data_IF_582384177721
#
_entry.id   IF_582384177721
#
_cell.length_a   1.000
_cell.length_b   1.000
_cell.length_c   1.000
_cell.angle_alpha   90.00
_cell.angle_beta   90.00
_cell.angle_gamma   90.00
#
_symmetry.space_group_name_H-M   'P 1'
#
loop_
_entity.id
_entity.type
_entity.pdbx_description
1 polymer ?
#
# COMPACT_ATOMS: atom_id res chain seq x y z
N UNK A 1 -5.76 17.07 2.87
CA UNK A 1 -5.25 16.32 1.66
C UNK A 1 -6.68 15.02 1.35
N UNK A 2 -6.37 15.04 -0.37
CA UNK A 2 -7.46 14.25 -0.84
C UNK A 2 -7.00 12.81 -1.07
N UNK A 3 -8.27 11.86 -0.68
CA UNK A 3 -7.63 10.54 -0.79
C UNK A 3 -7.37 10.23 -1.92
N UNK A 4 -7.35 10.78 -2.96
CA UNK A 4 -7.02 10.15 -4.43
C UNK A 4 -5.06 10.76 -4.45
N UNK A 5 -4.49 12.00 -3.36
CA UNK A 5 -3.55 12.30 -3.28
C UNK A 5 -2.64 11.22 -2.20
N UNK A 6 -3.64 10.98 -1.50
CA UNK A 6 -2.77 9.84 -0.06
C UNK A 6 -2.48 8.84 -0.91
N UNK A 7 -3.41 8.27 -1.80
CA UNK A 7 -3.03 6.42 -2.42
C UNK A 7 -1.95 6.99 -3.10
N UNK A 8 -1.96 7.81 -3.62
CA UNK A 8 -0.50 8.28 -4.53
C UNK A 8 0.61 7.80 -3.73
N UNK A 9 0.46 8.99 -2.75
CA UNK A 9 1.70 8.97 -2.19
C UNK A 9 2.03 7.28 -1.36
N UNK A 10 0.96 6.73 -0.94
CA UNK A 10 1.47 5.56 -0.76
C UNK A 10 1.54 4.55 -1.40
N UNK A 11 1.03 4.75 -3.11
CA UNK A 11 1.95 3.94 -4.05
C UNK A 11 3.45 4.04 -3.96
N UNK A 12 3.86 5.34 -3.96
CA UNK A 12 4.95 5.77 -4.16
C UNK A 12 5.96 5.35 -3.14
N UNK A 13 5.43 5.53 -2.01
CA UNK A 13 6.40 4.78 -0.39
C UNK A 13 6.55 2.69 -0.91
N UNK A 14 5.70 2.62 -1.36
CA UNK A 14 5.45 1.25 -1.50
C UNK A 14 6.67 0.84 -2.64
N UNK A 15 6.69 2.34 -3.86
CA UNK A 15 8.01 1.51 -4.90
C UNK A 15 9.19 1.69 -4.39
N UNK A 16 9.30 2.70 -3.33
CA UNK A 16 10.34 2.99 -2.77
C UNK A 16 11.13 1.94 -1.50
N UNK A 17 9.51 1.16 -0.96
CA UNK A 17 9.89 -0.28 -0.33
C UNK A 17 10.51 -1.53 -1.18
N UNK A 18 10.46 -1.26 -2.64
CA UNK A 18 10.72 -2.31 -3.63
C UNK A 18 9.97 -3.17 -4.39
N UNK A 19 8.70 -2.22 -3.75
CA UNK A 19 7.39 -3.09 -5.03
C UNK A 19 7.11 -2.45 -5.98
N UNK A 20 7.05 -3.51 -7.07
CA UNK A 20 5.92 -3.50 -8.28
C UNK A 20 4.91 -3.21 -8.29
N UNK A 21 4.19 -1.91 -8.67
CA UNK A 21 2.43 -1.92 -8.10
C UNK A 21 1.90 -2.24 -9.28
N UNK A 22 0.86 -3.37 -9.83
CA UNK A 22 -0.17 -3.29 -10.40
C UNK A 22 -1.38 -2.85 -10.26
N UNK A 23 -2.06 -1.83 -10.64
CA UNK A 23 -3.57 -1.58 -10.69
C UNK A 23 -4.15 -1.99 -11.52
N UNK A 24 -5.12 -3.27 -11.57
CA UNK A 24 -5.94 -3.56 -12.74
C UNK A 24 -7.30 -4.47 -12.12
N UNK A 25 -8.34 -4.57 -13.28
CA UNK A 25 -9.01 -5.50 -12.45
C UNK A 25 -8.73 -6.79 -12.84
N UNK A 26 -8.97 -7.48 -11.22
CA UNK A 26 -8.30 -8.63 -10.68
C UNK A 26 -9.13 -9.97 -11.03
N UNK A 27 -10.65 -9.24 -11.55
CA UNK A 27 -11.89 -10.28 -11.71
C UNK A 27 -12.10 -10.95 -10.70
N UNK A 28 -12.23 -10.83 -9.27
CA UNK A 28 -12.41 -11.45 -8.23
C UNK A 28 -11.84 -12.05 -7.73
N UNK A 29 -10.16 -12.04 -8.36
CA UNK A 29 -9.06 -12.94 -7.36
C UNK A 29 -8.61 -11.63 -6.39
N UNK A 30 -8.39 -11.92 -5.52
CA UNK A 30 -7.67 -11.08 -3.96
C UNK A 30 -6.75 -10.62 -4.38
N UNK A 31 -6.44 -9.20 -4.33
CA UNK A 31 -5.25 -8.60 -4.34
C UNK A 31 -4.37 -8.61 -3.22
N UNK A 32 -3.23 -7.86 -3.03
CA UNK A 32 -2.40 -7.52 -2.23
C UNK A 32 -1.10 -7.61 -2.28
N UNK A 33 -0.07 -7.83 -1.66
CA UNK A 33 1.38 -8.44 -1.69
C UNK A 33 1.75 -9.76 -2.30
N UNK A 34 2.59 -9.73 -2.96
CA UNK A 34 3.70 -11.43 -3.27
C UNK A 34 4.67 -10.95 -3.71
N UNK A 35 5.20 -12.20 -3.28
CA UNK A 35 7.02 -12.05 -4.17
C UNK A 35 7.16 -12.92 -4.86
N UNK A 36 7.32 -12.73 -5.96
CA UNK A 36 7.57 -13.94 -7.25
C UNK A 36 9.27 -12.92 -7.86
N UNK A 37 10.03 -14.59 -7.81
CA UNK A 37 11.15 -14.67 -7.90
C UNK A 37 12.26 -13.54 -7.39
N UNK A 38 12.17 -13.12 -5.70
CA UNK A 38 12.85 -12.26 -5.00
C UNK A 38 12.37 -10.94 -5.54
N UNK A 39 11.24 -10.63 -6.36
CA UNK A 39 10.20 -9.39 -6.82
C UNK A 39 9.01 -9.10 -5.96
N UNK A 40 9.49 -8.12 -4.91
CA UNK A 40 8.11 -7.45 -4.56
C UNK A 40 6.98 -6.76 -5.47
N UNK A 41 6.17 -7.76 -5.54
CA UNK A 41 4.38 -7.17 -6.22
C UNK A 41 3.67 -6.43 -5.40
N UNK A 42 3.09 -5.40 -5.74
CA UNK A 42 1.76 -5.23 -5.46
C UNK A 42 0.59 -5.34 -6.17
N UNK A 43 -0.55 -5.91 -5.97
CA UNK A 43 -1.88 -6.08 -6.79
C UNK A 43 -2.79 -5.45 -6.53
N UNK A 44 -3.70 -4.05 -6.90
CA UNK A 44 -4.27 -3.48 -6.08
C UNK A 44 -5.46 -3.93 -7.60
N UNK A 45 -7.02 -4.09 -6.79
CA UNK A 45 -7.80 -4.03 -8.08
C UNK A 45 -8.43 -2.63 -8.47
N UNK A 46 -7.99 -2.44 -9.72
CA UNK A 46 -9.06 -0.83 -9.99
C UNK A 46 -10.57 -0.57 -9.87
N UNK A 47 -10.81 -1.38 -9.66
CA UNK A 47 -12.68 -1.35 -9.94
C UNK A 47 -12.84 -0.54 -8.58
N UNK A 48 -11.77 -1.15 -7.33
CA UNK A 48 -12.09 -0.17 -5.80
C UNK A 48 -11.80 0.80 -5.81
N UNK A 49 -13.14 2.16 -4.92
CA UNK A 49 -12.98 2.77 -4.88
C UNK A 49 -11.44 3.85 -4.58
N UNK A 50 -11.13 5.19 -4.78
CA UNK A 50 -9.90 5.13 -3.81
C UNK A 50 -9.52 5.11 -2.79
N UNK A 51 -10.52 4.79 -1.73
CA UNK A 51 -10.47 4.77 -0.63
C UNK A 51 -9.76 3.45 -0.53
N UNK A 52 -10.78 2.65 -0.82
CA UNK A 52 -10.67 1.18 -0.26
C UNK A 52 -9.23 0.65 -1.45
N UNK A 53 -8.94 1.60 -2.30
CA UNK A 53 -7.62 1.06 -2.95
C UNK A 53 -6.13 1.35 -1.61
N UNK A 54 -6.63 2.67 -1.15
CA UNK A 54 -5.52 3.36 -0.37
C UNK A 54 -5.34 2.46 0.98
N UNK A 55 -6.73 1.41 1.60
CA UNK A 55 -6.89 0.82 2.75
C UNK A 55 -6.03 -0.65 2.54
N UNK A 56 -5.93 -1.04 1.19
CA UNK A 56 -5.08 -2.15 0.95
C UNK A 56 -3.78 -1.60 0.57
N UNK A 57 -3.00 -0.80 0.22
CA UNK A 57 -1.79 -0.25 0.12
C UNK A 57 -1.42 -0.09 1.65
N UNK A 58 -2.45 0.47 2.48
CA UNK A 58 -1.44 0.92 3.72
C UNK A 58 -1.32 -1.04 4.44
N UNK A 59 -2.38 -1.14 4.34
CA UNK A 59 -2.06 -2.61 5.38
C UNK A 59 -1.24 -3.51 4.75
N UNK A 60 -0.76 -3.25 3.67
CA UNK A 60 0.14 -4.28 3.10
C UNK A 60 1.91 -3.33 3.46
N UNK A 61 1.67 -2.04 3.17
CA UNK A 61 2.72 -0.71 4.08
C UNK A 61 2.91 -1.37 5.40
N UNK A 62 2.20 -1.09 6.59
CA UNK A 62 2.51 -1.23 7.59
C UNK A 62 2.64 -2.90 7.86
N UNK A 63 2.47 -3.41 7.29
CA UNK A 63 3.05 -5.07 7.53
C UNK A 63 4.36 -5.39 7.28
N UNK A 64 4.43 -4.38 6.41
CA UNK A 64 6.31 -5.02 5.98
C UNK A 64 7.36 -3.76 6.96
N UNK A 65 8.28 -4.78 7.20
CA UNK A 65 9.19 -3.72 8.34
C UNK A 65 10.01 -3.48 7.41
N UNK A 66 10.11 -2.95 5.90
CA UNK A 66 11.01 -2.47 5.01
C UNK A 66 10.77 -1.32 4.91
N UNK A 67 9.50 -0.99 5.11
CA UNK A 67 8.64 0.44 5.36
C UNK A 67 9.00 0.95 6.55
N UNK A 68 9.74 0.73 7.76
CA UNK A 68 9.69 1.11 8.99
C UNK A 68 10.63 2.20 8.96
N UNK A 69 11.96 2.12 7.65
CA UNK A 69 12.80 2.80 7.23
C UNK A 69 12.68 3.82 6.23
N UNK A 70 11.21 4.11 5.71
CA UNK A 70 11.36 5.41 5.11
C UNK A 70 10.05 6.63 5.81
N UNK A 71 9.95 7.40 5.65
CA UNK A 71 9.43 8.82 5.66
C UNK A 71 8.06 9.06 5.23
N UNK A 72 7.07 8.62 6.18
CA UNK A 72 5.76 8.14 5.46
C UNK A 72 5.00 9.82 5.58
N UNK A 73 5.70 10.52 5.72
CA UNK A 73 4.54 12.27 5.78
C UNK A 73 3.94 12.50 7.06
N UNK A 74 3.57 13.31 7.75
CA UNK A 74 2.72 13.54 8.61
C UNK A 74 1.11 13.09 8.37
N UNK A 75 0.73 13.12 7.20
CA UNK A 75 -1.16 12.03 6.96
C UNK A 75 -0.69 10.69 6.81
N UNK A 76 0.09 10.17 6.29
CA UNK A 76 0.40 8.87 6.17
C UNK A 76 0.47 8.21 7.84
N UNK A 77 1.25 9.05 8.42
CA UNK A 77 1.87 8.80 9.91
C UNK A 77 0.39 8.41 10.82
N UNK A 78 -0.68 9.18 10.37
CA UNK A 78 -1.76 9.61 11.37
C UNK A 78 -2.55 8.47 10.69
N UNK A 79 -2.81 7.77 9.48
CA UNK A 79 -3.46 6.94 9.36
C UNK A 79 -2.53 5.83 10.16
N UNK A 80 -1.72 5.31 10.13
CA UNK A 80 -0.88 4.33 10.74
C UNK A 80 -1.98 3.85 12.02
N UNK A 81 -2.20 2.30 11.88
CA UNK A 81 -2.52 1.72 12.72
C UNK A 81 -2.24 1.58 14.32
N UNK A 82 -3.37 1.70 15.16
CA UNK A 82 -2.95 1.58 16.65
C UNK A 82 -2.23 0.05 17.19
N UNK A 83 -1.06 0.48 16.25
CA UNK A 83 -0.99 -1.75 17.23
C UNK A 83 0.47 -1.65 17.58
N UNK A 84 0.07 -0.86 17.90
CA UNK A 84 0.87 -1.30 18.78
C UNK A 84 1.19 -1.97 19.88
N UNK A 85 1.03 -1.46 19.85
CA UNK A 85 0.87 -2.20 20.58
C UNK A 85 1.16 -2.95 20.52
N UNK A 86 1.16 -3.03 20.73
CA UNK A 86 0.79 -4.05 20.86
C UNK A 86 1.76 -5.17 21.75
#
# INVERSE_FOLDING_TARGET
MLTIELLEEALEIARRAGYRVRQEWLDGCAGGACTIKGQKWLFIDSTLSPREQLEEVLNVLWADPDVAAIDLGPELTEMAPLRKAA
#
